data_IF_956804397385
#
_entry.id   IF_956804397385
#
_cell.length_a   1.000
_cell.length_b   1.000
_cell.length_c   1.000
_cell.angle_alpha   90.00
_cell.angle_beta   90.00
_cell.angle_gamma   90.00
#
_symmetry.space_group_name_H-M   'P 1'
#
loop_
_entity.id
_entity.type
_entity.pdbx_description
1 polymer ?
#
# COMPACT_ATOMS: atom_id res chain seq x y z
N UNK A 1 -43.90 48.79 10.99
CA UNK A 1 -42.99 49.39 10.78
C UNK A 1 -42.55 49.71 9.69
N UNK A 2 -41.54 51.04 9.70
CA UNK A 2 -41.86 52.21 9.15
C UNK A 2 -40.33 52.22 8.26
N UNK A 3 -40.22 51.09 7.11
CA UNK A 3 -39.11 51.37 5.82
C UNK A 3 -38.60 52.72 5.77
N UNK A 4 -36.96 53.18 6.39
CA UNK A 4 -36.40 54.23 6.11
C UNK A 4 -35.84 54.24 4.65
N UNK A 5 -35.85 55.40 4.18
CA UNK A 5 -36.18 55.09 2.59
C UNK A 5 -34.77 55.58 2.71
N UNK A 6 -33.45 55.04 2.17
CA UNK A 6 -32.17 55.55 1.93
C UNK A 6 -32.18 56.61 1.01
N UNK A 7 -31.18 57.91 1.99
CA UNK A 7 -30.88 59.26 0.76
C UNK A 7 -30.50 59.09 -0.84
N UNK A 8 -30.51 60.07 -1.31
CA UNK A 8 -30.10 59.81 -2.84
C UNK A 8 -28.63 59.57 -2.80
N UNK A 9 -27.51 60.47 -1.73
CA UNK A 9 -26.55 60.36 -1.91
C UNK A 9 -25.74 59.27 -0.78
N UNK A 10 -26.65 58.43 -0.32
CA UNK A 10 -25.91 56.98 0.06
C UNK A 10 -26.51 56.39 -1.27
N UNK A 11 -27.27 56.09 -2.10
CA UNK A 11 -27.60 55.10 -2.89
C UNK A 11 -26.16 55.22 -4.19
N UNK A 12 -26.31 56.49 -4.40
CA UNK A 12 -25.51 57.33 -5.41
C UNK A 12 -23.62 56.73 -5.00
N UNK A 13 -23.04 56.83 -3.75
CA UNK A 13 -21.99 56.17 -3.29
C UNK A 13 -21.74 54.59 -3.37
N UNK A 14 -23.06 53.66 -3.06
CA UNK A 14 -22.98 52.64 -3.03
C UNK A 14 -23.04 52.01 -4.79
N UNK A 15 -23.86 52.74 -5.56
CA UNK A 15 -23.39 52.42 -6.68
C UNK A 15 -22.23 52.54 -7.62
N UNK A 16 -21.50 53.87 -7.06
CA UNK A 16 -20.20 53.98 -7.66
C UNK A 16 -19.23 52.78 -7.30
N UNK A 17 -19.27 52.48 -6.18
CA UNK A 17 -18.47 51.49 -5.18
C UNK A 17 -18.61 49.87 -6.32
N UNK A 18 -20.01 49.70 -6.20
CA UNK A 18 -20.59 48.71 -7.04
C UNK A 18 -19.48 48.69 -8.29
N UNK A 19 -19.80 49.87 -9.03
CA UNK A 19 -19.13 50.31 -10.35
C UNK A 19 -17.58 50.25 -10.63
N UNK A 20 -17.08 50.54 -8.89
CA UNK A 20 -15.34 50.39 -9.10
C UNK A 20 -15.24 48.77 -9.15
N UNK A 21 -15.75 48.10 -8.13
CA UNK A 21 -15.65 46.43 -7.72
C UNK A 21 -15.84 45.64 -9.31
N UNK A 22 -16.83 46.20 -10.11
CA UNK A 22 -16.99 45.46 -11.11
C UNK A 22 -16.04 45.60 -12.10
N UNK A 23 -15.72 46.65 -12.12
CA UNK A 23 -14.52 47.03 -13.09
C UNK A 23 -12.99 46.61 -12.39
N UNK A 24 -13.10 46.42 -11.05
CA UNK A 24 -11.61 45.80 -10.76
C UNK A 24 -11.93 43.93 -10.88
N UNK A 25 -12.79 43.87 -11.04
CA UNK A 25 -13.18 41.72 -11.13
C UNK A 25 -12.71 41.95 -12.79
N UNK A 26 -13.52 42.69 -14.03
CA UNK A 26 -13.52 42.73 -15.13
C UNK A 26 -11.62 43.28 -15.53
N UNK A 27 -10.91 44.00 -14.96
CA UNK A 27 -10.00 44.29 -14.80
C UNK A 27 -8.50 43.50 -14.50
N UNK A 28 -8.85 42.87 -13.79
CA UNK A 28 -7.86 41.38 -12.72
C UNK A 28 -8.12 39.98 -13.60
N UNK A 29 -9.87 39.89 -14.37
CA UNK A 29 -10.23 38.83 -15.61
C UNK A 29 -9.63 38.98 -16.79
N UNK A 30 -9.42 40.26 -17.24
CA UNK A 30 -8.71 40.73 -18.13
C UNK A 30 -7.32 40.33 -18.20
N UNK A 31 -6.87 40.40 -17.28
CA UNK A 31 -5.35 40.75 -16.80
C UNK A 31 -4.63 39.47 -16.91
N UNK A 32 -5.60 38.30 -16.10
CA UNK A 32 -5.58 36.65 -15.84
C UNK A 32 -5.62 36.58 -17.42
N UNK A 33 -6.03 36.53 -18.36
CA UNK A 33 -6.31 35.78 -19.44
C UNK A 33 -5.24 36.31 -21.09
N UNK A 34 -4.67 37.75 -20.58
CA UNK A 34 -3.88 38.46 -21.52
C UNK A 34 -2.61 37.86 -21.07
N UNK A 35 -1.99 37.52 -19.86
CA UNK A 35 -1.17 37.12 -19.17
C UNK A 35 -0.63 35.46 -19.26
N UNK A 36 -0.88 34.61 -20.12
CA UNK A 36 -0.65 33.42 -20.56
C UNK A 36 0.82 32.86 -19.91
N UNK A 37 1.08 33.36 -19.34
CA UNK A 37 2.43 32.83 -18.27
C UNK A 37 1.84 32.64 -17.09
N UNK A 38 1.09 33.70 -16.48
CA UNK A 38 -0.10 33.56 -15.14
C UNK A 38 -1.16 32.61 -15.42
N UNK A 39 -1.64 32.03 -16.91
CA UNK A 39 -2.52 31.35 -16.86
C UNK A 39 -1.87 30.10 -16.84
N UNK A 40 -0.54 29.97 -17.73
CA UNK A 40 -0.15 28.74 -17.33
C UNK A 40 0.19 28.10 -16.48
N UNK A 41 1.03 29.12 -15.64
CA UNK A 41 1.30 28.46 -13.93
C UNK A 41 0.22 28.03 -12.90
N UNK A 42 -0.76 29.18 -13.40
CA UNK A 42 -2.40 28.38 -12.37
C UNK A 42 -2.93 27.44 -12.88
N UNK A 43 -2.63 26.83 -14.31
CA UNK A 43 -2.95 25.72 -15.24
C UNK A 43 -2.02 24.29 -14.75
N UNK A 44 -0.50 24.88 -14.41
CA UNK A 44 0.71 23.73 -14.01
C UNK A 44 0.15 23.75 -12.80
N UNK A 45 -0.43 24.36 -12.18
CA UNK A 45 -0.22 24.59 -10.48
C UNK A 45 -2.35 23.73 -9.88
N UNK A 46 -3.07 23.53 -11.43
CA UNK A 46 -4.31 23.11 -10.80
C UNK A 46 -4.38 21.44 -11.97
N UNK A 47 -3.48 20.65 -12.74
CA UNK A 47 -3.23 19.55 -12.91
C UNK A 47 -2.62 19.26 -11.93
N UNK A 48 -3.92 18.86 -10.55
CA UNK A 48 -3.17 17.69 -9.63
C UNK A 48 -2.65 16.35 -10.51
N UNK A 49 -1.85 16.42 -10.56
CA UNK A 49 -0.77 15.25 -11.21
C UNK A 49 -1.36 14.18 -10.82
N UNK A 50 -1.73 12.92 -11.61
CA UNK A 50 -2.07 11.39 -11.20
C UNK A 50 -1.03 10.54 -10.62
N UNK A 51 -0.96 10.42 -9.60
CA UNK A 51 -0.17 9.13 -8.89
C UNK A 51 0.14 8.02 -10.16
N UNK A 52 0.90 7.57 -10.61
CA UNK A 52 1.33 6.29 -11.55
C UNK A 52 0.81 5.04 -11.20
N UNK A 53 0.73 4.86 -9.55
CA UNK A 53 0.70 3.59 -9.16
C UNK A 53 -0.85 3.32 -8.84
N UNK A 54 -1.47 4.80 -8.59
CA UNK A 54 -3.15 4.08 -7.92
C UNK A 54 -3.65 5.85 -8.05
N UNK A 55 -4.97 6.03 -8.25
CA UNK A 55 -5.47 6.79 -8.50
C UNK A 55 -6.05 7.46 -7.12
N UNK A 56 -5.91 8.24 -6.93
CA UNK A 56 -6.10 8.40 -4.68
C UNK A 56 -7.54 9.20 -4.79
N UNK A 57 -8.02 9.48 -5.84
CA UNK A 57 -9.22 10.10 -5.84
C UNK A 57 -10.38 9.17 -6.27
N UNK A 58 -9.95 7.39 -7.08
CA UNK A 58 -10.51 6.55 -7.24
C UNK A 58 -11.57 5.86 -6.00
N UNK A 59 -12.69 5.84 -6.20
CA UNK A 59 -13.73 5.61 -5.15
C UNK A 59 -13.56 3.63 -5.75
N UNK A 60 -12.79 3.00 -6.46
CA UNK A 60 -12.65 1.97 -6.46
C UNK A 60 -12.40 1.27 -5.55
N UNK A 61 -13.27 0.48 -4.91
CA UNK A 61 -12.76 -0.82 -3.32
C UNK A 61 -11.81 -1.59 -3.82
N UNK A 62 -10.88 -1.36 -3.36
CA UNK A 62 -9.41 -2.73 -3.42
C UNK A 62 -9.65 -3.98 -2.95
N UNK A 63 -9.03 -4.43 -4.33
CA UNK A 63 -8.98 -6.43 -3.74
C UNK A 63 -7.74 -6.87 -3.18
N UNK A 64 -7.82 -6.94 -1.49
CA UNK A 64 -6.41 -7.84 -0.84
C UNK A 64 -6.50 -9.54 -1.36
N UNK A 65 -5.89 -9.64 -1.80
CA UNK A 65 -5.64 -11.36 -2.72
C UNK A 65 -4.21 -12.01 -1.82
N UNK A 66 -4.28 -13.20 -1.06
CA UNK A 66 -3.71 -13.86 -0.52
C UNK A 66 -2.78 -14.75 -1.46
N UNK A 67 -1.11 -14.63 -1.00
CA UNK A 67 -0.61 -15.19 -2.35
C UNK A 67 0.36 -15.61 -1.67
N UNK A 68 0.65 -17.34 -2.08
CA UNK A 68 1.45 -18.24 -1.70
C UNK A 68 2.99 -17.92 -1.54
N UNK A 69 3.85 -17.71 -0.73
CA UNK A 69 4.90 -17.47 -1.18
C UNK A 69 6.24 -18.10 -0.64
N UNK A 70 5.17 -19.90 -0.86
CA UNK A 70 6.46 -21.15 -0.75
C UNK A 70 7.64 -20.88 -1.83
N UNK A 71 8.57 -21.81 -1.66
CA UNK A 71 9.76 -21.82 -2.52
C UNK A 71 9.13 -22.12 -4.00
N UNK A 72 8.26 -23.62 -4.25
CA UNK A 72 7.43 -23.76 -5.01
C UNK A 72 6.50 -23.10 -6.03
N UNK A 73 5.52 -21.92 -5.22
CA UNK A 73 4.79 -21.09 -5.75
C UNK A 73 5.66 -20.06 -6.08
N UNK A 74 6.65 -19.49 -5.80
CA UNK A 74 7.36 -18.15 -6.66
C UNK A 74 7.71 -18.25 -7.54
N UNK A 75 8.15 -19.36 -8.34
CA UNK A 75 7.70 -19.49 -9.88
C UNK A 75 6.58 -19.38 -10.27
N UNK A 76 5.88 -19.09 -9.73
CA UNK A 76 4.26 -18.88 -10.33
C UNK A 76 3.79 -17.75 -10.02
N UNK A 77 4.61 -16.69 -9.09
CA UNK A 77 3.79 -15.50 -9.17
C UNK A 77 3.07 -14.59 -10.31
N UNK A 78 2.19 -13.89 -10.38
CA UNK A 78 1.78 -13.43 -11.25
C UNK A 78 0.81 -12.21 -10.95
N UNK A 79 1.13 -11.45 -11.37
CA UNK A 79 0.38 -9.94 -11.61
C UNK A 79 0.78 -9.00 -10.08
N UNK A 80 1.86 -9.40 -9.73
CA UNK A 80 2.47 -8.93 -8.41
C UNK A 80 2.79 -7.83 -8.77
N UNK A 81 3.38 -7.10 -9.93
CA UNK A 81 3.94 -5.65 -10.49
C UNK A 81 2.38 -5.00 -10.63
N UNK A 82 1.26 -5.07 -10.50
CA UNK A 82 0.11 -4.48 -10.30
C UNK A 82 -0.91 -4.01 -9.07
N UNK A 83 0.04 -4.74 -7.97
CA UNK A 83 -0.33 -4.54 -6.79
C UNK A 83 0.10 -3.07 -6.14
N UNK A 84 -0.59 -2.19 -5.79
CA UNK A 84 -0.04 -1.07 -5.32
C UNK A 84 0.79 -1.35 -4.14
N UNK A 85 -0.05 -2.27 -3.09
CA UNK A 85 0.66 -2.40 -1.45
C UNK A 85 0.56 -3.85 -1.62
N UNK A 86 2.15 -4.29 -1.08
CA UNK A 86 1.75 -5.88 -0.84
C UNK A 86 2.65 -5.94 0.55
N UNK A 87 1.86 -6.92 1.47
CA UNK A 87 2.21 -7.03 2.92
C UNK A 87 2.57 -8.36 2.91
N UNK A 88 4.29 -8.99 3.42
CA UNK A 88 4.48 -9.84 4.02
C UNK A 88 4.40 -10.05 5.04
N UNK A 89 3.92 -11.32 5.15
CA UNK A 89 4.33 -11.60 6.95
C UNK A 89 4.30 -13.15 7.23
N UNK A 90 5.01 -13.31 7.99
CA UNK A 90 5.44 -14.81 8.25
C UNK A 90 4.32 -15.69 8.94
N UNK A 91 4.49 -17.05 8.18
CA UNK A 91 3.21 -18.42 8.39
C UNK A 91 3.51 -19.33 8.82
N UNK A 92 3.14 -20.40 8.29
CA UNK A 92 3.64 -21.70 9.18
C UNK A 92 5.28 -22.03 8.86
N UNK A 93 5.86 -22.79 9.50
CA UNK A 93 6.37 -23.48 9.36
C UNK A 93 7.90 -22.57 8.93
N UNK A 94 8.10 -21.20 9.31
CA UNK A 94 9.12 -20.28 9.02
C UNK A 94 9.20 -19.69 7.74
N UNK A 95 8.11 -20.04 7.27
CA UNK A 95 7.73 -19.39 5.71
C UNK A 95 6.84 -18.30 5.93
N UNK A 96 7.26 -17.32 4.69
CA UNK A 96 5.71 -16.03 4.69
C UNK A 96 4.23 -16.26 3.63
N UNK A 97 3.65 -15.81 3.73
CA UNK A 97 3.10 -15.04 2.80
C UNK A 97 2.97 -13.81 2.34
N UNK A 98 2.15 -13.67 1.41
CA UNK A 98 1.99 -12.31 0.80
C UNK A 98 0.54 -11.92 0.60
N UNK A 99 0.22 -10.54 1.17
CA UNK A 99 -1.43 -10.31 0.46
C UNK A 99 -1.09 -8.64 0.06
N UNK A 100 -1.51 -8.94 -1.76
CA UNK A 100 -1.41 -8.24 -2.80
C UNK A 100 -2.84 -7.19 -2.85
N UNK A 101 -2.38 -6.51 -2.98
CA UNK A 101 -3.68 -5.27 -2.99
C UNK A 101 -3.90 -4.48 -4.50
N UNK A 102 -4.87 -4.82 -4.85
CA UNK A 102 -4.93 -3.88 -6.03
C UNK A 102 -6.14 -3.11 -6.09
N UNK A 103 -6.09 -2.09 -6.84
CA UNK A 103 -6.89 -1.18 -7.13
C UNK A 103 -6.91 -0.36 -8.02
N UNK A 104 -7.72 -0.03 -9.23
CA UNK A 104 -7.98 0.34 -10.40
C UNK A 104 -6.80 -0.20 -11.52
N UNK A 105 -6.31 -1.15 -11.22
CA UNK A 105 -5.76 -2.07 -12.16
C UNK A 105 -6.54 -3.52 -12.63
N UNK A 106 -6.57 -3.50 -14.13
CA UNK A 106 -6.96 -4.96 -14.85
C UNK A 106 -5.99 -5.67 -14.72
N UNK A 107 -6.00 -7.13 -14.49
CA UNK A 107 -4.74 -7.75 -13.52
C UNK A 107 -5.72 -9.31 -14.32
N UNK A 108 -4.96 -10.36 -15.61
CA UNK A 108 -5.93 -10.87 -15.85
C UNK A 108 -5.63 -12.07 -15.08
N UNK A 109 -4.63 -12.04 -14.73
CA UNK A 109 -4.43 -13.68 -14.05
C UNK A 109 -3.43 -12.67 -12.26
N UNK A 110 -3.94 -13.63 -11.42
CA UNK A 110 -2.76 -12.93 -9.63
C UNK A 110 -2.89 -14.61 -9.10
N UNK A 111 -2.19 -14.93 -8.89
CA UNK A 111 -1.57 -15.88 -7.92
C UNK A 111 0.03 -16.29 -7.46
N UNK A 112 0.24 -17.27 -6.99
CA UNK A 112 -0.77 -18.29 -6.82
C UNK A 112 -1.60 -18.30 -5.39
N UNK A 113 -3.24 -18.31 -5.77
CA UNK A 113 -3.56 -17.56 -4.43
C UNK A 113 -3.59 -18.73 -3.24
N UNK A 114 -3.73 -18.45 -2.31
CA UNK A 114 -3.68 -19.46 -1.02
C UNK A 114 -4.63 -19.10 0.14
N UNK A 115 -4.35 -20.02 1.46
CA UNK A 115 -5.46 -19.53 2.46
C UNK A 115 -5.05 -18.42 3.18
N UNK A 116 -6.38 -17.76 3.93
CA UNK A 116 -6.22 -17.03 5.02
C UNK A 116 -5.33 -17.22 6.43
N UNK A 117 -4.81 -16.35 6.71
CA UNK A 117 -4.49 -16.42 8.35
C UNK A 117 -5.00 -15.05 9.17
N UNK A 118 -5.33 -15.09 10.32
CA UNK A 118 -6.21 -14.18 11.13
C UNK A 118 -5.35 -12.77 11.50
N UNK A 119 -3.74 -12.44 10.98
CA UNK A 119 -3.39 -11.29 10.83
C UNK A 119 -3.82 -10.33 9.82
N UNK A 120 -4.19 -11.13 8.70
CA UNK A 120 -3.57 -10.47 7.06
C UNK A 120 -5.36 -10.17 7.06
N UNK A 121 -6.02 -10.10 7.97
CA UNK A 121 -7.38 -9.88 7.66
C UNK A 121 -7.44 -7.95 8.04
N UNK A 122 -6.53 -7.80 9.15
CA UNK A 122 -6.24 -6.59 9.78
C UNK A 122 -5.61 -5.84 8.83
N UNK A 123 -4.74 -6.11 8.30
CA UNK A 123 -4.30 -5.47 7.13
C UNK A 123 -5.50 -5.32 5.91
N UNK A 124 -6.00 -6.04 5.64
CA UNK A 124 -7.32 -6.26 4.51
C UNK A 124 -8.17 -5.23 5.31
N UNK A 125 -8.31 -5.05 6.46
CA UNK A 125 -9.60 -3.81 6.91
C UNK A 125 -9.09 -2.82 6.67
N UNK A 126 -7.97 -2.11 7.31
CA UNK A 126 -7.05 -1.11 7.11
C UNK A 126 -7.35 -0.42 5.38
N UNK A 127 -7.73 -1.35 4.40
CA UNK A 127 -7.50 -0.93 3.75
C UNK A 127 -8.97 -1.10 2.83
N UNK A 128 -9.99 -1.28 3.29
CA UNK A 128 -11.61 -1.26 3.27
C UNK A 128 -11.39 -2.75 2.35
N UNK A 129 -10.46 -3.43 2.32
CA UNK A 129 -10.15 -4.54 0.70
C UNK A 129 -11.36 -5.55 0.68
N UNK A 130 -11.57 -5.91 -0.41
CA UNK A 130 -12.49 -6.95 -0.22
C UNK A 130 -11.46 -8.08 -0.25
N UNK A 131 -11.85 -9.32 0.80
CA UNK A 131 -10.66 -10.31 0.90
C UNK A 131 -10.64 -11.40 0.46
N UNK A 132 -9.58 -11.77 -0.60
CA UNK A 132 -9.13 -12.71 -1.52
C UNK A 132 -8.87 -14.25 -0.99
N UNK A 133 -9.32 -14.90 -0.81
CA UNK A 133 -8.20 -16.19 -0.34
C UNK A 133 -8.87 -17.88 -1.05
N UNK A 134 -8.13 -19.00 -0.88
CA UNK A 134 -8.27 -20.06 -0.88
C UNK A 134 -8.48 -21.03 0.11
N UNK A 135 -9.08 -20.93 1.00
CA UNK A 135 -9.08 -21.90 1.84
C UNK A 135 -8.94 -20.86 3.42
N UNK A 136 -8.92 -21.36 4.69
CA UNK A 136 -8.51 -20.30 5.64
C UNK A 136 -7.81 -21.45 6.89
N UNK A 137 -7.00 -20.77 7.63
CA UNK A 137 -7.51 -21.45 9.16
C UNK A 137 -8.29 -21.54 10.30
N UNK A 138 -8.25 -22.10 10.83
CA UNK A 138 -9.87 -22.04 12.06
C UNK A 138 -9.95 -20.81 12.48
N UNK A 139 -9.41 -20.24 13.20
CA UNK A 139 -8.95 -19.02 13.89
C UNK A 139 -9.20 -17.76 12.46
N UNK A 140 -8.95 -18.04 11.62
CA UNK A 140 -9.32 -17.23 10.68
C UNK A 140 -10.64 -17.20 9.65
N UNK A 141 -10.91 -17.89 9.88
CA UNK A 141 -12.63 -18.77 9.48
C UNK A 141 -13.16 -18.11 10.62
N UNK A 142 -12.96 -18.39 12.01
CA UNK A 142 -13.94 -17.78 12.89
C UNK A 142 -13.80 -16.13 13.11
N UNK A 143 -12.38 -15.25 12.82
CA UNK A 143 -12.20 -13.96 12.83
C UNK A 143 -12.64 -13.39 11.31
N UNK A 144 -12.96 -13.93 10.23
CA UNK A 144 -13.56 -13.70 9.21
C UNK A 144 -15.08 -13.53 9.18
N UNK A 145 -15.52 -14.06 10.32
CA UNK A 145 -17.53 -14.20 10.75
C UNK A 145 -17.38 -12.80 11.64
N UNK A 146 -16.40 -12.77 12.76
CA UNK A 146 -16.71 -12.62 13.65
C UNK A 146 -16.49 -10.41 13.07
N UNK A 147 -15.31 -10.32 12.76
CA UNK A 147 -14.90 -9.28 12.24
C UNK A 147 -15.85 -8.68 11.09
N UNK A 148 -17.02 -9.66 10.43
CA UNK A 148 -18.24 -9.20 9.38
C UNK A 148 -17.26 -8.94 7.86
N UNK A 149 -16.05 -9.73 7.72
CA UNK A 149 -14.91 -9.47 6.53
C UNK A 149 -15.77 -9.51 5.17
N UNK A 150 -16.00 -8.16 4.29
CA UNK A 150 -16.37 -9.25 2.94
C UNK A 150 -15.15 -9.96 2.43
N UNK A 151 -15.39 -11.15 2.01
CA UNK A 151 -14.56 -12.08 1.60
C UNK A 151 -14.96 -13.24 0.53
N UNK A 152 -14.21 -13.45 -0.10
CA UNK A 152 -14.33 -14.61 -1.38
C UNK A 152 -13.31 -15.62 -1.39
N UNK A 153 -13.76 -16.90 -1.00
CA UNK A 153 -12.98 -18.13 -0.99
C UNK A 153 -13.30 -18.72 -2.16
N UNK A 154 -12.24 -18.98 -2.81
CA UNK A 154 -11.86 -19.60 -3.97
C UNK A 154 -12.39 -20.91 -3.68
N UNK A 155 -12.62 -21.67 -2.58
CA UNK A 155 -12.93 -23.14 -2.48
C UNK A 155 -14.08 -23.41 -3.35
N UNK A 156 -14.83 -22.51 -2.99
CA UNK A 156 -16.73 -22.27 -2.86
C UNK A 156 -16.70 -21.32 -4.16
N UNK A 157 -16.39 -21.35 -5.03
CA UNK A 157 -16.16 -20.69 -6.23
C UNK A 157 -16.06 -21.52 -7.48
N UNK A 158 -16.19 -21.04 -8.36
CA UNK A 158 -16.29 -22.15 -9.91
C UNK A 158 -14.99 -21.75 -10.36
N UNK A 159 -14.95 -23.07 -10.95
CA UNK A 159 -13.63 -23.25 -11.58
C UNK A 159 -13.24 -22.38 -12.85
N UNK A 160 -14.18 -21.49 -13.36
CA UNK A 160 -14.19 -20.27 -14.28
C UNK A 160 -13.42 -19.45 -13.47
N UNK A 161 -13.76 -18.61 -12.56
CA UNK A 161 -13.51 -17.85 -11.44
C UNK A 161 -11.84 -17.72 -10.44
N UNK A 162 -12.43 -18.84 -9.69
CA UNK A 162 -10.85 -19.58 -9.53
C UNK A 162 -10.13 -21.34 -10.47
N UNK A 163 -9.19 -20.63 -10.71
CA UNK A 163 -8.86 -22.11 -11.61
C UNK A 163 -7.06 -22.69 -11.65
N UNK A 164 -7.16 -24.14 -11.66
CA UNK A 164 -5.55 -24.08 -12.01
C UNK A 164 -5.17 -24.54 -12.82
N UNK A 165 -4.01 -23.67 -13.04
CA UNK A 165 -3.00 -24.53 -14.23
C UNK A 165 -2.67 -26.18 -14.33
N UNK A 166 -2.04 -26.38 -15.13
CA UNK A 166 -1.40 -27.52 -15.46
C UNK A 166 -0.29 -27.93 -15.31
N UNK A 167 0.54 -26.92 -16.15
CA UNK A 167 1.66 -27.17 -15.93
C UNK A 167 2.33 -26.79 -14.29
N UNK A 168 1.88 -26.55 -13.47
CA UNK A 168 2.03 -26.33 -12.15
C UNK A 168 1.27 -27.29 -10.87
N UNK A 169 2.33 -27.69 -10.05
CA UNK A 169 1.34 -28.78 -9.12
C UNK A 169 1.09 -27.92 -8.31
N UNK A 170 -0.25 -28.41 -8.23
CA UNK A 170 -1.57 -28.81 -6.90
C UNK A 170 -0.33 -28.21 -5.20
N UNK A 171 -0.61 -27.55 -4.29
CA UNK A 171 -1.39 -26.62 -4.32
C UNK A 171 -0.99 -25.41 -4.20
N UNK A 172 0.18 -24.95 -5.68
CA UNK A 172 1.04 -24.35 -5.92
C UNK A 172 0.46 -23.51 -7.50
N UNK A 173 -1.08 -23.57 -7.57
CA UNK A 173 -1.13 -23.37 -9.07
C UNK A 173 -2.63 -23.16 -9.02
N UNK A 174 -3.29 -22.17 -8.38
CA UNK A 174 -4.41 -21.35 -8.31
C UNK A 174 -4.40 -20.73 -8.43
N UNK A 175 -5.16 -19.81 -9.46
CA UNK A 175 -5.21 -17.96 -10.03
C UNK A 175 -6.52 -17.97 -9.65
N UNK A 176 -6.73 -16.77 -10.16
CA UNK A 176 -7.62 -15.53 -10.11
C UNK A 176 -7.83 -14.17 -11.23
N UNK A 177 -8.70 -13.71 -11.46
CA UNK A 177 -8.47 -12.27 -12.09
C UNK A 177 -9.42 -11.02 -11.61
N UNK A 178 -8.65 -10.06 -11.38
CA UNK A 178 -9.72 -8.57 -10.84
C UNK A 178 -11.52 -8.77 -11.50
N UNK A 179 -11.33 -8.81 -12.82
CA UNK A 179 -12.51 -9.53 -13.18
C UNK A 179 -13.41 -10.47 -13.02
N UNK A 180 -12.63 -11.42 -12.36
CA UNK A 180 -13.53 -12.43 -11.45
C UNK A 180 -13.83 -12.41 -10.30
N UNK A 181 -12.73 -11.34 -9.31
CA UNK A 181 -13.42 -10.64 -8.24
C UNK A 181 -14.17 -10.04 -8.27
N UNK A 182 -14.48 -9.11 -9.14
CA UNK A 182 -15.37 -8.17 -9.32
C UNK A 182 -16.76 -8.74 -9.33
N UNK A 183 -16.82 -9.58 -10.28
CA UNK A 183 -17.85 -10.24 -10.92
C UNK A 183 -18.30 -11.26 -9.33
N UNK A 184 -17.65 -11.84 -8.62
CA UNK A 184 -18.10 -12.56 -7.16
C UNK A 184 -18.45 -11.55 -6.59
N UNK A 185 -18.01 -10.67 -6.14
CA UNK A 185 -18.46 -9.00 -5.47
C UNK A 185 -19.92 -8.86 -5.20
N UNK A 186 -19.89 -8.55 -6.75
CA UNK A 186 -21.39 -8.19 -6.93
C UNK A 186 -22.55 -9.13 -7.26
N UNK A 187 -22.16 -10.53 -7.27
CA UNK A 187 -23.25 -11.24 -7.20
C UNK A 187 -23.12 -11.94 -5.32
N UNK A 188 -22.46 -11.46 -4.91
CA UNK A 188 -22.46 -11.44 -2.94
C UNK A 188 -23.15 -10.08 -2.46
N UNK A 189 -23.12 -9.18 -3.23
CA UNK A 189 -24.32 -7.74 -2.81
C UNK A 189 -22.63 -7.08 -2.11
N UNK A 190 -21.27 -6.77 -2.53
CA UNK A 190 -20.43 -6.57 -2.16
C UNK A 190 -20.73 -4.93 -2.50
N UNK A 191 -20.36 -3.80 -1.84
CA UNK A 191 -20.04 -3.00 -2.10
C UNK A 191 -18.60 -2.68 -2.62
N UNK A 192 -18.66 -2.06 -4.18
CA UNK A 192 -17.04 -2.11 -4.93
C UNK A 192 -16.54 -0.91 -5.01
N UNK A 193 -17.35 0.14 -4.22
CA UNK A 193 -16.56 1.48 -4.15
C UNK A 193 -16.32 1.78 -2.37
N UNK A 194 -15.55 2.18 -2.08
CA UNK A 194 -15.26 2.70 -0.80
C UNK A 194 -14.55 4.12 -1.03
N UNK A 195 -15.17 4.83 0.05
CA UNK A 195 -14.61 6.39 0.32
C UNK A 195 -13.22 6.21 1.59
N UNK A 196 -12.70 5.08 1.47
CA UNK A 196 -11.48 5.06 2.77
C UNK A 196 -10.07 5.44 1.73
N UNK A 197 -9.42 6.38 2.09
CA UNK A 197 -8.44 6.70 1.62
C UNK A 197 -6.86 5.39 1.36
N UNK A 198 -6.59 5.61 0.99
CA UNK A 198 -4.88 4.82 0.95
C UNK A 198 -4.25 4.88 2.60
N UNK A 199 -4.28 3.86 3.06
CA UNK A 199 -3.28 3.39 4.36
C UNK A 199 -1.78 4.38 4.26
N UNK A 200 -1.11 4.62 2.68
CA UNK A 200 -0.05 5.26 2.60
C UNK A 200 -0.09 6.77 1.91
N UNK A 201 0.52 7.29 2.63
CA UNK A 201 0.33 9.12 2.18
C UNK A 201 1.31 8.74 0.80
N UNK A 202 0.84 8.77 -0.11
CA UNK A 202 1.90 8.56 -1.35
C UNK A 202 1.64 10.39 -2.26
N UNK A 203 2.80 10.78 -2.13
CA UNK A 203 3.08 12.23 -2.68
C UNK A 203 3.27 11.99 -4.60
N UNK A 204 3.09 12.91 -4.87
CA UNK A 204 3.66 13.24 -6.60
C UNK A 204 5.20 13.11 -6.79
N UNK A 205 5.36 11.96 -7.26
CA UNK A 205 7.17 11.69 -7.65
C UNK A 205 7.47 11.15 -6.32
N UNK A 206 9.21 11.52 -6.32
CA UNK A 206 10.06 10.92 -5.14
C UNK A 206 9.72 11.47 -3.81
N UNK A 207 10.03 11.24 -2.75
CA UNK A 207 10.00 11.81 -1.38
C UNK A 207 11.33 11.58 -1.42
N UNK A 208 12.11 12.71 -1.36
CA UNK A 208 13.71 13.33 -1.42
C UNK A 208 14.26 12.55 0.10
N UNK A 209 14.11 11.23 0.67
CA UNK A 209 14.82 11.54 2.22
C UNK A 209 15.88 11.97 2.76
N UNK A 210 16.71 12.10 1.29
CA UNK A 210 18.32 12.95 1.73
C UNK A 210 18.04 14.30 2.40
N UNK A 211 17.60 14.85 1.11
CA UNK A 211 17.37 16.30 1.49
C UNK A 211 16.28 16.37 2.39
N UNK A 212 15.38 15.73 3.23
CA UNK A 212 14.67 15.83 3.81
C UNK A 212 15.37 15.89 5.56
N UNK A 213 15.68 14.79 5.54
CA UNK A 213 16.34 14.10 7.26
C UNK A 213 17.67 14.39 7.15
N UNK A 214 18.48 14.65 6.02
CA UNK A 214 19.67 14.62 6.16
C UNK A 214 20.68 12.94 6.40
N UNK A 215 21.54 12.79 5.33
CA UNK A 215 22.07 11.37 5.70
C UNK A 215 23.27 11.57 6.59
N UNK A 216 23.36 10.32 7.31
CA UNK A 216 24.58 10.01 8.48
C UNK A 216 25.71 8.75 7.23
N UNK A 217 26.93 8.84 7.53
CA UNK A 217 27.12 8.38 7.44
C UNK A 217 27.74 6.94 8.24
N UNK A 218 27.18 5.49 8.68
CA UNK A 218 27.24 4.93 9.36
C UNK A 218 26.19 3.57 9.84
N UNK A 219 26.52 3.05 10.64
CA UNK A 219 25.62 1.77 11.01
C UNK A 219 24.12 2.14 11.77
N UNK A 220 22.76 1.06 11.18
CA UNK A 220 21.87 1.23 10.95
C UNK A 220 21.45 1.46 12.57
N UNK A 221 22.13 1.29 14.08
CA UNK A 221 22.18 1.34 15.70
C UNK A 221 21.69 2.67 15.39
N UNK A 222 22.89 3.31 14.88
CA UNK A 222 23.18 5.07 15.09
C UNK A 222 21.82 5.82 14.54
N UNK A 223 21.44 5.47 13.41
CA UNK A 223 20.49 6.44 12.71
C UNK A 223 18.87 6.23 13.78
N UNK A 224 19.11 5.49 14.15
CA UNK A 224 17.63 4.71 15.10
C UNK A 224 16.98 6.10 16.18
N UNK A 225 18.16 6.42 16.65
CA UNK A 225 18.26 7.86 17.40
C UNK A 225 18.14 9.15 17.09
N UNK A 226 18.62 9.21 15.58
CA UNK A 226 18.53 10.39 15.00
C UNK A 226 17.52 11.32 14.49
N UNK A 227 17.07 10.32 13.60
CA UNK A 227 15.89 9.95 12.61
C UNK A 227 16.67 10.60 11.25
N UNK A 228 17.91 10.66 10.83
CA UNK A 228 18.16 10.89 9.83
C UNK A 228 18.45 9.69 8.71
N UNK A 229 18.30 9.80 7.44
CA UNK A 229 18.67 9.16 6.43
C UNK A 229 19.98 8.51 6.02
N UNK A 230 19.82 7.00 5.99
CA UNK A 230 21.14 6.37 5.27
C UNK A 230 21.32 5.62 3.99
N UNK A 231 22.18 5.41 3.41
CA UNK A 231 22.19 4.78 2.23
C UNK A 231 21.84 3.22 2.11
N UNK A 232 20.89 2.97 1.47
CA UNK A 232 20.20 1.88 1.64
C UNK A 232 19.85 1.04 -0.20
N UNK A 233 21.39 1.21 -0.33
CA UNK A 233 21.35 -0.13 -2.04
C UNK A 233 21.41 -1.33 -1.64
N UNK A 234 21.32 -1.83 -0.96
CA UNK A 234 21.09 -3.25 -0.69
C UNK A 234 20.13 -3.47 1.07
N UNK A 235 18.97 -4.54 0.90
CA UNK A 235 18.27 -4.45 2.24
C UNK A 235 18.60 -6.10 2.26
N UNK A 236 18.21 -7.14 3.77
CA UNK A 236 18.05 -7.72 4.16
C UNK A 236 17.47 -8.12 4.79
N UNK A 237 16.31 -9.04 4.72
CA UNK A 237 15.58 -9.08 5.80
C UNK A 237 14.72 -10.70 6.24
N UNK A 238 15.59 -11.05 7.12
CA UNK A 238 15.50 -12.31 7.90
C UNK A 238 14.25 -12.25 8.69
N UNK A 239 13.20 -13.10 7.80
CA UNK A 239 11.53 -13.37 8.56
C UNK A 239 11.69 -14.48 9.57
N UNK A 240 12.68 -15.17 8.89
CA UNK A 240 12.93 -16.70 9.35
C UNK A 240 14.52 -17.61 9.41
N UNK A 241 14.85 -18.36 9.98
CA UNK A 241 15.91 -19.40 9.43
C UNK A 241 15.62 -19.69 7.84
N UNK A 242 14.58 -19.87 7.44
CA UNK A 242 14.26 -20.35 6.42
C UNK A 242 13.04 -19.52 5.39
N UNK A 243 13.43 -18.03 5.46
CA UNK A 243 13.09 -17.05 4.48
C UNK A 243 13.50 -15.93 5.26
N UNK A 244 14.60 -15.55 3.74
CA UNK A 244 15.13 -14.05 3.62
C UNK A 244 14.38 -13.65 2.61
N UNK A 245 14.32 -12.54 2.46
CA UNK A 245 14.14 -11.59 1.40
C UNK A 245 14.90 -10.32 1.20
N UNK A 246 15.61 -10.08 -0.06
CA UNK A 246 16.34 -9.02 -0.23
C UNK A 246 15.68 -8.40 -1.61
N UNK A 247 16.68 -7.16 -1.12
CA UNK A 247 16.27 -5.92 -2.36
C UNK A 247 17.30 -5.06 -2.95
N UNK A 248 18.01 -4.89 -3.64
CA UNK A 248 18.64 -4.40 -4.29
C UNK A 248 18.11 -3.37 -5.00
N UNK A 249 18.90 -2.22 -5.06
CA UNK A 249 18.81 -0.83 -5.94
C UNK A 249 19.10 -0.97 -7.36
N UNK A 250 17.91 -0.19 -8.12
CA UNK A 250 18.48 -0.14 -9.22
C UNK A 250 18.84 1.19 -9.27
N UNK A 251 19.80 2.29 -9.78
CA UNK A 251 19.69 3.28 -9.95
C UNK A 251 18.74 3.65 -11.28
N UNK A 252 18.91 2.90 -12.60
CA UNK A 252 18.44 3.30 -13.57
C UNK A 252 16.80 3.31 -13.87
N UNK A 253 16.35 2.40 -12.96
CA UNK A 253 14.63 2.98 -12.91
C UNK A 253 14.51 3.12 -11.56
N UNK A 254 14.99 3.43 -10.40
CA UNK A 254 15.29 3.63 -9.01
C UNK A 254 13.80 3.07 -8.66
N UNK A 255 14.57 1.56 -8.58
CA UNK A 255 12.86 0.18 -7.69
C UNK A 255 14.57 -0.27 -7.13
N UNK A 256 13.48 -1.16 -6.39
CA UNK A 256 14.58 -2.11 -5.75
C UNK A 256 14.02 -3.75 -6.36
N UNK A 257 14.78 -4.11 -7.41
CA UNK A 257 14.74 -5.85 -6.87
C UNK A 257 14.80 -7.13 -6.45
N UNK A 258 13.66 -7.35 -6.54
CA UNK A 258 13.11 -8.64 -5.39
C UNK A 258 13.82 -9.76 -5.44
N UNK A 259 14.42 -10.17 -4.20
CA UNK A 259 15.41 -11.45 -4.18
C UNK A 259 14.33 -12.84 -2.65
N UNK A 260 14.45 -13.45 -3.00
CA UNK A 260 13.87 -14.62 -1.81
C UNK A 260 15.07 -15.69 -1.77
N UNK A 261 15.69 -15.84 -0.87
CA UNK A 261 16.74 -16.45 -0.74
C UNK A 261 17.77 -16.81 -1.73
N UNK A 262 18.84 -15.19 -1.47
CA UNK A 262 19.47 -15.40 -3.07
C UNK A 262 19.03 -15.53 -4.29
N UNK A 263 17.44 -16.19 -4.60
CA UNK A 263 17.14 -15.69 -5.96
C UNK A 263 16.59 -14.67 -6.57
N UNK A 264 16.44 -14.23 -7.46
CA UNK A 264 15.24 -12.91 -8.20
C UNK A 264 13.76 -13.63 -8.23
N UNK A 265 13.38 -12.54 -7.67
CA UNK A 265 11.76 -13.32 -7.93
C UNK A 265 11.28 -12.54 -9.55
N UNK A 266 10.59 -13.22 -10.08
CA UNK A 266 10.12 -12.84 -11.37
C UNK A 266 8.35 -13.27 -11.65
N UNK A 267 7.81 -12.68 -12.38
CA UNK A 267 6.24 -12.58 -12.45
C UNK A 267 6.41 -14.08 -13.80
N UNK A 268 5.57 -14.81 -13.42
CA UNK A 268 5.58 -16.08 -14.47
C UNK A 268 4.88 -16.01 -15.82
N UNK A 269 3.74 -14.60 -15.94
CA UNK A 269 3.39 -14.14 -17.13
C UNK A 269 4.36 -13.70 -17.92
N UNK A 270 5.12 -12.31 -17.33
CA UNK A 270 5.90 -11.47 -18.09
C UNK A 270 7.51 -12.03 -18.21
N UNK A 271 7.72 -12.93 -17.72
CA UNK A 271 9.08 -13.14 -17.06
C UNK A 271 9.83 -11.88 -15.98
N UNK A 272 9.28 -10.69 -16.11
CA UNK A 272 9.83 -9.39 -15.94
C UNK A 272 10.62 -9.76 -14.29
N UNK A 273 11.41 -9.34 -13.72
CA UNK A 273 12.05 -9.00 -12.21
C UNK A 273 10.85 -8.23 -11.22
N UNK A 274 10.10 -8.96 -10.06
CA UNK A 274 9.28 -8.48 -9.24
C UNK A 274 10.24 -7.52 -8.95
N UNK A 275 10.14 -5.78 -8.86
CA UNK A 275 10.16 -4.70 -8.07
C UNK A 275 9.35 -4.09 -7.49
N UNK A 276 9.95 -3.11 -6.66
CA UNK A 276 9.11 -2.22 -5.69
C UNK A 276 9.89 -0.76 -5.90
N UNK A 277 9.60 0.58 -5.62
CA UNK A 277 9.69 1.51 -5.46
C UNK A 277 10.16 1.85 -4.27
N UNK A 278 9.17 1.03 -3.50
CA UNK A 278 9.08 1.73 -1.88
C UNK A 278 9.05 0.62 -0.81
N UNK A 279 10.01 0.24 0.03
CA UNK A 279 10.01 -0.67 1.05
C UNK A 279 9.44 0.01 2.37
N UNK A 280 8.72 -0.95 3.48
CA UNK A 280 8.13 -0.32 4.51
C UNK A 280 8.57 -1.72 5.45
N UNK A 281 9.20 -1.85 6.25
CA UNK A 281 9.63 -2.50 7.19
C UNK A 281 8.99 -2.38 8.88
N UNK A 282 8.60 -3.37 8.92
CA UNK A 282 7.56 -3.24 10.62
C UNK A 282 8.30 -4.34 11.35
N UNK A 283 8.52 -4.43 12.14
CA UNK A 283 9.29 -5.02 13.19
C UNK A 283 8.09 -4.98 14.92
N UNK A 284 7.10 -6.61 14.65
CA UNK A 284 6.24 -7.18 15.36
C UNK A 284 6.78 -8.51 15.81
N UNK A 285 6.34 -8.51 17.19
CA UNK A 285 6.54 -10.13 17.35
C UNK A 285 5.42 -10.79 16.81
N UNK A 286 5.89 -12.28 16.70
CA UNK A 286 4.96 -13.52 16.11
C UNK A 286 5.19 -14.20 17.11
N UNK A 287 4.04 -14.98 17.36
CA UNK A 287 3.92 -16.48 18.14
C UNK A 287 3.33 -17.38 17.65
N UNK A 288 3.65 -18.96 17.90
CA UNK A 288 2.79 -20.11 17.65
C UNK A 288 1.38 -19.76 18.43
N UNK A 289 0.58 -20.59 17.76
CA UNK A 289 -0.87 -20.24 17.92
C UNK A 289 -1.00 -21.88 18.50
N UNK A 290 -1.65 -21.97 19.71
CA UNK A 290 -1.77 -23.63 20.34
C UNK A 290 -3.08 -23.89 18.55
N UNK A 291 -3.28 -24.97 18.32
CA UNK A 291 -3.91 -25.47 17.57
C UNK A 291 -4.04 -26.91 17.52
N UNK A 292 -5.57 -27.39 17.93
CA UNK A 292 -5.17 -29.25 17.78
C UNK A 292 -4.53 -29.91 16.57
N UNK A 293 -4.25 -29.31 15.68
CA UNK A 293 -3.61 -29.71 14.30
C UNK A 293 -2.03 -29.78 14.42
N UNK A 294 -1.61 -28.79 15.40
CA UNK A 294 0.08 -28.71 15.52
C UNK A 294 0.59 -28.19 14.50
N UNK A 295 0.28 -27.65 13.56
CA UNK A 295 0.49 -27.15 12.28
C UNK A 295 1.74 -25.73 12.49
N UNK A 296 1.98 -25.19 13.48
CA UNK A 296 2.70 -24.58 13.86
C UNK A 296 2.50 -22.65 13.40
N UNK A 297 0.73 -22.56 12.83
CA UNK A 297 -0.04 -21.51 12.96
C UNK A 297 0.70 -20.31 13.60
N UNK A 298 0.82 -19.15 12.88
CA UNK A 298 1.53 -18.26 13.49
C UNK A 298 0.24 -17.00 13.97
N UNK A 299 0.36 -16.25 15.03
CA UNK A 299 -0.62 -15.48 15.33
C UNK A 299 0.76 -13.98 15.06
N UNK A 300 0.39 -12.61 14.84
CA UNK A 300 1.26 -11.66 15.40
C UNK A 300 0.86 -10.70 16.40
N UNK A 301 1.40 -10.07 17.30
CA UNK A 301 0.96 -9.22 18.20
C UNK A 301 1.35 -7.54 17.34
N UNK A 302 0.14 -7.12 15.94
CA UNK A 302 0.35 -6.41 15.16
C UNK A 302 -0.41 -4.93 15.53
N UNK A 303 -0.92 -5.20 16.92
CA UNK A 303 -1.72 -3.60 17.76
C UNK A 303 -0.77 -3.02 18.34
N UNK A 304 -0.13 -2.14 18.29
CA UNK A 304 0.31 -1.06 19.02
C UNK A 304 1.88 -0.53 17.93
N UNK A 305 2.49 0.18 19.01
CA UNK A 305 3.60 1.00 17.97
C UNK A 305 4.96 0.42 18.19
N UNK A 306 5.69 -0.02 16.84
CA UNK A 306 6.45 -0.41 16.43
C UNK A 306 7.75 0.42 16.04
N UNK A 307 9.16 -0.28 15.57
CA UNK A 307 10.06 0.29 15.05
C UNK A 307 9.98 -0.36 13.92
N UNK A 308 10.88 0.61 12.98
CA UNK A 308 10.49 0.22 11.61
C UNK A 308 11.53 0.74 10.55
N UNK A 309 11.41 0.85 9.29
CA UNK A 309 12.02 1.71 8.14
C UNK A 309 11.09 1.60 7.05
N UNK A 310 11.39 2.88 6.53
CA UNK A 310 11.08 3.17 5.35
C UNK A 310 12.17 3.58 4.26
N UNK A 311 11.94 2.76 3.21
CA UNK A 311 13.18 2.79 2.38
C UNK A 311 12.84 3.24 0.74
N UNK A 312 12.89 4.09 0.05
CA UNK A 312 13.04 4.45 -0.92
C UNK A 312 13.93 4.88 -1.92
N UNK A 313 14.16 5.16 -3.05
CA UNK A 313 15.19 6.16 -3.93
C UNK A 313 16.66 5.80 -3.38
N UNK A 314 17.28 4.96 -3.20
CA UNK A 314 18.34 4.17 -2.44
C UNK A 314 18.60 4.83 -0.90
N UNK A 315 17.81 5.24 0.12
CA UNK A 315 18.01 5.92 1.12
C UNK A 315 16.84 4.86 2.01
N UNK A 316 16.98 5.14 3.00
CA UNK A 316 16.33 4.54 4.58
C UNK A 316 16.17 5.53 5.48
N UNK A 317 15.37 5.70 5.98
CA UNK A 317 15.01 6.58 7.43
C UNK A 317 14.72 5.61 8.58
N UNK A 318 14.24 5.58 9.76
CA UNK A 318 13.74 4.56 11.00
C UNK A 318 12.03 5.65 11.45
N UNK A 319 11.17 4.94 11.27
CA UNK A 319 10.05 5.30 11.55
C UNK A 319 9.35 4.20 12.70
N UNK A 320 8.31 5.43 12.99
CA UNK A 320 7.36 4.16 13.91
C UNK A 320 6.06 4.00 13.47
N UNK A 321 5.71 2.83 13.40
CA UNK A 321 4.89 1.99 12.85
C UNK A 321 3.38 1.54 13.65
N UNK A 322 2.06 2.78 14.04
CA UNK A 322 1.48 2.60 15.08
C UNK A 322 -0.17 2.21 14.25
N UNK A 323 -0.64 1.52 15.21
CA UNK A 323 -1.58 0.62 15.16
C UNK A 323 -2.47 0.07 16.18
N UNK A 324 -3.70 0.67 16.15
CA UNK A 324 -4.19 1.19 17.14
C UNK A 324 -5.29 0.09 17.36
N UNK A 325 -5.91 -0.44 16.54
CA UNK A 325 -6.64 -1.73 16.75
C UNK A 325 -6.93 -2.51 15.35
N UNK A 326 -7.56 -3.96 15.14
CA UNK A 326 -7.38 -4.79 13.88
C UNK A 326 -8.36 -4.31 12.76
N UNK A 327 -8.94 -3.18 12.68
CA UNK A 327 -9.78 -2.39 11.66
C UNK A 327 -8.91 -0.64 11.65
N UNK A 328 -8.26 -0.16 12.44
CA UNK A 328 -7.80 0.79 12.52
C UNK A 328 -6.34 0.80 11.04
N UNK A 329 -6.24 1.66 10.35
CA UNK A 329 -5.14 2.32 9.68
C UNK A 329 -3.71 2.31 10.45
N UNK A 330 -3.19 1.61 9.76
CA UNK A 330 -1.55 1.69 10.11
C UNK A 330 -1.15 3.23 10.04
N UNK A 331 -0.12 3.63 10.98
CA UNK A 331 0.12 5.42 11.08
C UNK A 331 1.62 4.92 10.55
N UNK A 332 2.02 5.72 9.56
CA UNK A 332 4.10 5.28 9.53
C UNK A 332 4.09 6.64 10.04
N UNK A 333 5.58 6.90 10.81
CA UNK A 333 5.39 8.30 11.38
C UNK A 333 6.54 8.51 11.49
N UNK A 334 7.85 9.22 10.94
CA UNK A 334 9.00 9.30 11.22
C UNK A 334 8.99 10.16 13.04
N UNK A 335 10.23 9.92 13.30
CA UNK A 335 10.62 9.61 14.73
C UNK A 335 9.74 11.15 15.63
N UNK A 336 9.85 12.10 14.87
CA UNK A 336 9.36 13.41 15.49
C UNK A 336 7.71 13.32 15.27
N UNK A 337 7.13 12.37 14.81
CA UNK A 337 5.75 12.21 15.00
C UNK A 337 4.69 12.34 13.92
N UNK A 338 5.67 12.66 12.50
CA UNK A 338 4.71 13.08 11.35
C UNK A 338 4.63 12.07 10.63
N UNK A 339 3.27 12.21 9.78
CA UNK A 339 3.29 10.94 8.72
C UNK A 339 4.27 11.60 7.86
N UNK A 340 4.79 9.58 7.62
CA UNK A 340 5.93 9.56 6.44
C UNK A 340 5.54 9.90 5.27
N UNK A 341 5.97 10.83 3.78
CA UNK A 341 5.42 11.07 2.73
C UNK A 341 6.07 9.72 1.92
N UNK A 342 5.23 9.10 0.58
CA UNK A 342 5.81 7.89 0.02
C UNK A 342 5.90 8.05 -0.96
N UNK A 343 6.75 7.93 -1.83
CA UNK A 343 7.23 8.19 -3.98
C UNK A 343 5.95 7.03 -3.79
N UNK A 344 5.68 7.72 -5.16
CA UNK A 344 5.02 7.39 -5.93
C UNK A 344 5.09 6.16 -6.73
N UNK A 345 4.89 5.23 -6.62
CA UNK A 345 5.02 3.75 -6.73
C UNK A 345 4.70 2.31 -5.88
N UNK A 346 4.82 1.14 -6.36
CA UNK A 346 4.00 0.14 -5.42
C UNK A 346 5.18 -0.20 -4.26
N UNK A 347 4.24 -0.19 -3.49
CA UNK A 347 5.38 -0.74 -2.10
C UNK A 347 5.39 -1.82 -1.69
N UNK A 348 6.61 -2.34 -1.12
CA UNK A 348 6.32 -3.19 -0.19
C UNK A 348 6.44 -3.49 1.66
N UNK A 349 5.30 -4.08 1.91
CA UNK A 349 5.26 -4.00 3.46
C UNK A 349 6.20 -5.19 3.89
N UNK A 350 6.86 -5.35 4.36
CA UNK A 350 7.56 -6.67 5.16
C UNK A 350 7.38 -6.55 7.02
N UNK A 351 6.05 -7.61 7.43
CA UNK A 351 6.45 -7.51 8.86
C UNK A 351 7.20 -8.56 9.49
N UNK A 352 8.28 -8.43 9.98
CA UNK A 352 9.48 -9.63 9.95
C UNK A 352 9.46 -9.44 12.06
N UNK A 353 10.01 -10.51 12.28
CA UNK A 353 9.76 -10.27 14.03
C UNK A 353 10.94 -9.42 14.43
N UNK A 354 10.57 -8.41 15.82
CA UNK A 354 10.75 -7.64 16.85
C UNK A 354 12.49 -7.89 16.74
N UNK A 355 13.26 -9.34 17.10
CA UNK A 355 14.62 -9.49 16.83
C UNK A 355 14.97 -9.47 15.71
N UNK A 356 14.54 -9.84 14.31
CA UNK A 356 14.83 -9.99 13.22
C UNK A 356 16.03 -9.01 13.06
N UNK A 357 17.19 -9.28 12.71
CA UNK A 357 19.00 -9.11 12.00
C UNK A 357 18.46 -8.21 10.78
N UNK A 358 18.07 -7.31 10.36
CA UNK A 358 17.57 -6.15 9.35
C UNK A 358 18.77 -6.12 8.65
N UNK A 359 19.72 -6.02 7.68
CA UNK A 359 21.11 -5.16 6.99
C UNK A 359 20.03 -4.04 6.17
N UNK A 360 21.02 -2.78 5.97
CA UNK A 360 20.75 -1.97 5.32
C UNK A 360 22.13 -1.30 4.66
N UNK A 361 22.39 -1.25 3.43
CA UNK A 361 24.28 -1.02 2.96
C UNK A 361 23.81 -0.18 1.92
#
# INVERSE_FOLDING_TARGET
MRKRKMSKKKKKTIFSMVIILILVIIGGGYFILNNNDLAKKIKEKVEVKKLKIVDQDSKTRPYAVMINNHAKARINHAGLDDAYIVYEAIAEGGLTRLMAIFKDKDTDRIGSVRSSRPYFLDYALENDAIYVHHGWSPQAQSDISTLNVNNINGIQESSNDFWRVKDKKSPHNMFTSTASILKIAERKGYATTSDKKSVLNYIDGDADLKEKYGIVEGQIESTLTEGKAINATKIVIPHSTLQTVEYDYDENSKTYVRYARGKVQTDYITGENIQTKNIIITMCDNYTLADSEEKGRQGLKNIGTFDGYYITDGYAIPIKCEKESRTAQTQYKDLKGNIIEVSDGNTFINICPQDAKIEIE
#
